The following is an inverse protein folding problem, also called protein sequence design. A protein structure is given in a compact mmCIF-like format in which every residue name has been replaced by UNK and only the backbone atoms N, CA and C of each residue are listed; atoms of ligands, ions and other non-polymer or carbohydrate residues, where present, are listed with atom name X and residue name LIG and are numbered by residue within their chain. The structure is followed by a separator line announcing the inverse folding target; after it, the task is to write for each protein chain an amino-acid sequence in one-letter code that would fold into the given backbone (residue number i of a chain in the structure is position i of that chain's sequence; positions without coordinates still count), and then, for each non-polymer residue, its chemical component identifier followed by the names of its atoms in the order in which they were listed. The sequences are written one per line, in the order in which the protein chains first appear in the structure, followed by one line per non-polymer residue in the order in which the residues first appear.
data_IF_286917775844
#
_entry.id   IF_286917775844
#
_cell.length_a   1.000
_cell.length_b   1.000
_cell.length_c   1.000
_cell.angle_alpha   90.00
_cell.angle_beta   90.00
_cell.angle_gamma   90.00
#
_symmetry.space_group_name_H-M   'P 1'
#
loop_
_entity.id
_entity.type
_entity.pdbx_description
1 polymer ?
#
# COMPACT_ATOMS: atom_id res chain seq x y z
N UNK A 1 -14.68 -14.13 -15.52
CA UNK A 1 -15.78 -13.49 -14.20
C UNK A 1 -16.81 -12.41 -15.52
N UNK A 2 -17.55 -11.77 -14.93
CA UNK A 2 -18.55 -10.83 -15.12
C UNK A 2 -18.50 -9.84 -13.91
N UNK A 3 -17.77 -8.19 -14.38
CA UNK A 3 -18.01 -7.38 -13.36
C UNK A 3 -19.31 -6.91 -12.42
N UNK A 4 -19.53 -6.69 -11.73
CA UNK A 4 -20.81 -6.53 -11.13
C UNK A 4 -22.04 -5.38 -11.18
N UNK A 5 -20.68 -4.41 -11.95
CA UNK A 5 -21.24 -3.51 -12.45
C UNK A 5 -20.28 -2.87 -13.69
N UNK A 6 -20.55 -2.13 -14.78
CA UNK A 6 -19.63 -1.66 -15.58
C UNK A 6 -19.32 -0.12 -15.84
N UNK A 7 -19.76 0.62 -14.30
CA UNK A 7 -18.96 2.17 -14.52
C UNK A 7 -18.37 1.94 -12.97
N UNK A 8 -17.02 2.41 -12.84
CA UNK A 8 -16.43 2.12 -11.45
C UNK A 8 -15.74 3.40 -11.28
N UNK A 9 -15.85 3.95 -10.57
CA UNK A 9 -14.94 5.13 -10.01
C UNK A 9 -14.19 5.28 -8.46
N UNK A 10 -13.02 5.11 -9.57
CA UNK A 10 -11.71 5.32 -8.69
C UNK A 10 -11.23 6.45 -7.69
N UNK A 11 -11.09 6.86 -6.83
CA UNK A 11 -10.55 8.19 -5.99
C UNK A 11 -8.83 7.66 -5.67
N UNK A 12 -8.45 8.40 -6.07
CA UNK A 12 -6.49 7.62 -6.07
C UNK A 12 -6.19 9.40 -4.99
N UNK A 13 -5.69 8.94 -3.65
CA UNK A 13 -5.91 10.00 -2.55
C UNK A 13 -3.88 10.35 -2.85
N UNK A 14 -3.57 11.50 -2.79
CA UNK A 14 -2.09 11.55 -3.38
C UNK A 14 -1.37 12.20 -1.69
N UNK A 15 -0.67 11.90 -1.32
CA UNK A 15 0.13 11.66 0.17
C UNK A 15 1.12 11.91 -0.35
N UNK A 16 1.56 12.62 -1.59
CA UNK A 16 2.88 12.98 -1.80
C UNK A 16 3.49 14.46 -1.57
N UNK A 17 2.84 15.38 -1.18
CA UNK A 17 2.78 16.75 -0.92
C UNK A 17 3.60 17.30 -1.77
N UNK A 18 2.98 17.44 -3.26
CA UNK A 18 3.65 17.25 -4.34
C UNK A 18 4.72 17.37 -5.27
N UNK A 19 5.41 16.67 -4.38
CA UNK A 19 6.65 16.07 -4.47
C UNK A 19 6.41 14.79 -5.46
N UNK A 20 7.04 15.19 -7.09
CA UNK A 20 6.97 13.92 -8.17
C UNK A 20 7.75 12.50 -7.77
N UNK A 21 6.45 11.73 -7.72
CA UNK A 21 6.92 10.30 -7.23
C UNK A 21 6.29 9.47 -8.76
N UNK A 22 7.13 8.27 -8.92
CA UNK A 22 6.97 7.12 -9.65
C UNK A 22 5.79 5.93 -9.76
N UNK A 23 5.13 6.30 -7.76
CA UNK A 23 4.29 5.52 -7.61
C UNK A 23 2.86 5.87 -7.82
N UNK A 24 2.72 7.09 -8.26
CA UNK A 24 1.56 7.86 -8.90
C UNK A 24 1.53 7.25 -10.34
N UNK A 25 2.60 7.21 -10.95
CA UNK A 25 2.67 7.06 -12.50
C UNK A 25 2.08 5.52 -12.66
N UNK A 26 2.74 4.78 -11.41
CA UNK A 26 2.54 3.45 -11.76
C UNK A 26 0.87 2.84 -11.05
N UNK A 27 0.34 3.60 -10.66
CA UNK A 27 -1.10 3.54 -10.32
C UNK A 27 -2.23 4.07 -11.82
N UNK A 28 -1.67 4.96 -12.09
CA UNK A 28 -2.41 5.21 -13.16
C UNK A 28 -2.41 3.99 -14.62
N UNK A 29 -1.07 3.64 -15.19
CA UNK A 29 -0.60 2.33 -15.85
C UNK A 29 -1.59 1.64 -15.30
N UNK A 30 -1.68 0.63 -14.12
CA UNK A 30 -2.42 -0.50 -12.90
C UNK A 30 -4.16 -0.08 -13.79
N UNK A 31 -4.48 0.98 -13.44
CA UNK A 31 -5.82 0.95 -13.71
C UNK A 31 -6.19 1.29 -15.15
N UNK A 32 -5.14 2.16 -15.71
CA UNK A 32 -6.33 2.26 -17.24
C UNK A 32 -6.01 1.00 -17.93
N UNK A 33 -4.59 0.17 -17.73
CA UNK A 33 -4.27 -1.17 -18.39
C UNK A 33 -5.36 -2.54 -17.73
N UNK A 34 -5.94 -2.26 -16.76
CA UNK A 34 -6.67 -3.22 -16.14
C UNK A 34 -7.95 -3.29 -16.27
N UNK A 35 -8.50 -1.84 -16.78
CA UNK A 35 -9.90 -1.35 -17.09
C UNK A 35 -9.71 -1.77 -18.99
N UNK A 36 -8.48 -1.56 -19.53
CA UNK A 36 -8.77 -2.09 -20.89
C UNK A 36 -8.59 -3.53 -21.00
N UNK A 37 -8.06 -4.25 -19.80
CA UNK A 37 -8.14 -5.63 -20.06
C UNK A 37 -9.62 -6.40 -19.75
N UNK A 38 -9.59 -5.76 -18.79
CA UNK A 38 -11.65 -6.35 -18.47
C UNK A 38 -12.74 -4.92 -19.17
N UNK A 39 -12.47 -4.70 -19.80
CA UNK A 39 -13.28 -3.99 -20.79
C UNK A 39 -14.35 -3.27 -20.38
N UNK A 40 -13.88 -2.44 -18.94
CA UNK A 40 -14.91 -1.74 -17.97
C UNK A 40 -14.85 -0.48 -18.40
N UNK A 41 -15.22 0.40 -17.82
CA UNK A 41 -15.48 1.94 -18.01
C UNK A 41 -15.31 2.28 -16.49
N UNK A 42 -13.82 2.55 -16.36
CA UNK A 42 -13.11 2.95 -15.21
C UNK A 42 -12.76 4.45 -14.88
N UNK A 43 -13.47 4.90 -14.82
CA UNK A 43 -12.91 6.43 -14.64
C UNK A 43 -12.16 6.81 -13.09
N UNK A 44 -11.01 7.13 -12.54
CA UNK A 44 -10.39 7.80 -11.57
C UNK A 44 -9.65 9.09 -11.88
N UNK A 45 -9.78 9.67 -10.17
CA UNK A 45 -10.03 10.76 -9.99
C UNK A 45 -8.76 11.33 -8.82
N UNK A 46 -7.53 12.06 -8.87
CA UNK A 46 -6.85 12.38 -8.04
C UNK A 46 -7.19 13.32 -7.13
N UNK A 47 -7.06 13.56 -6.37
CA UNK A 47 -6.99 14.15 -4.73
C UNK A 47 -5.58 14.48 -3.92
N UNK A 48 -5.33 15.75 -4.31
CA UNK A 48 -4.09 16.11 -3.49
C UNK A 48 -4.39 16.49 -1.78
N UNK A 49 -4.03 15.55 -1.08
CA UNK A 49 -4.36 15.50 0.52
C UNK A 49 -3.60 16.52 1.16
N UNK A 50 -2.72 16.23 1.52
CA UNK A 50 -1.42 17.24 2.42
C UNK A 50 -1.67 18.91 2.20
N UNK A 51 -1.46 19.22 1.37
CA UNK A 51 -1.17 20.59 1.14
C UNK A 51 -2.51 21.47 0.68
N UNK A 52 -3.16 20.67 -0.39
CA UNK A 52 -4.89 20.86 -0.82
C UNK A 52 -5.77 20.94 -0.22
N UNK A 53 -5.38 19.91 0.50
CA UNK A 53 -6.54 19.22 1.64
C UNK A 53 -7.72 18.60 0.44
N UNK A 54 -7.41 18.39 -0.54
CA UNK A 54 -8.41 18.16 -1.25
C UNK A 54 -8.70 16.01 -0.68
N UNK A 55 -10.33 15.64 -0.73
CA UNK A 55 -10.54 15.14 -0.54
C UNK A 55 -12.04 14.78 -1.66
N UNK A 56 -12.17 13.67 -1.97
CA UNK A 56 -13.41 12.70 -2.72
C UNK A 56 -14.66 12.75 -2.01
N UNK A 57 -15.40 12.88 -2.18
CA UNK A 57 -16.90 12.60 -1.49
C UNK A 57 -17.05 10.73 -1.51
N UNK A 58 -18.18 10.36 -0.88
CA UNK A 58 -18.11 8.51 -0.79
C UNK A 58 -19.14 8.24 -2.44
N UNK A 59 -19.50 9.29 -3.58
CA UNK A 59 -19.71 8.75 -4.52
C UNK A 59 -18.61 7.53 -5.45
N UNK A 60 -17.49 7.47 -5.00
CA UNK A 60 -16.62 6.93 -5.51
C UNK A 60 -16.78 5.06 -5.13
N UNK A 61 -16.15 4.16 -5.80
CA UNK A 61 -16.38 2.87 -5.32
C UNK A 61 -15.26 2.20 -4.75
N UNK A 62 -13.69 2.66 -5.21
CA UNK A 62 -12.65 2.45 -4.54
C UNK A 62 -12.12 3.63 -4.19
N UNK A 63 -11.36 3.52 -3.35
CA UNK A 63 -10.24 4.38 -2.75
C UNK A 63 -8.91 4.15 -2.54
N UNK A 64 -7.64 3.73 -2.88
CA UNK A 64 -6.24 3.90 -3.23
C UNK A 64 -5.51 5.02 -2.22
N UNK A 65 -4.93 4.74 -1.38
CA UNK A 65 -4.35 5.94 -0.70
C UNK A 65 -2.90 5.65 -1.22
N UNK A 66 -1.93 6.68 -1.35
CA UNK A 66 -0.69 6.32 -1.93
C UNK A 66 0.21 6.22 -0.77
N UNK A 67 1.60 5.49 -0.85
CA UNK A 67 2.19 6.50 0.04
C UNK A 67 2.66 8.07 0.34
N UNK A 68 3.72 8.50 0.69
CA UNK A 68 4.10 9.59 0.80
C UNK A 68 5.42 9.52 1.34
N UNK A 69 6.15 11.19 1.18
CA UNK A 69 7.41 11.26 1.89
C UNK A 69 7.32 11.74 2.93
N UNK A 70 8.15 11.98 3.77
CA UNK A 70 8.34 12.34 5.36
C UNK A 70 7.65 11.40 6.55
N UNK A 71 7.85 12.23 7.52
CA UNK A 71 7.50 10.99 8.69
C UNK A 71 5.86 10.93 8.82
N UNK A 72 5.27 9.78 9.49
CA UNK A 72 3.74 9.77 9.69
C UNK A 72 3.46 10.01 10.93
N UNK A 73 4.26 10.78 12.16
CA UNK A 73 4.13 11.90 13.16
C UNK A 73 4.00 12.85 12.74
N UNK A 74 4.63 13.63 12.48
CA UNK A 74 4.68 14.95 12.52
C UNK A 74 3.36 15.60 12.05
N UNK A 75 3.14 14.68 11.37
CA UNK A 75 1.11 15.25 10.91
C UNK A 75 0.36 15.39 11.80
N UNK A 76 0.62 14.78 13.10
CA UNK A 76 0.02 14.13 13.97
C UNK A 76 -0.92 15.96 14.58
N UNK A 77 -2.15 15.90 14.61
CA UNK A 77 -3.21 16.56 14.38
C UNK A 77 -3.44 17.87 14.02
N UNK A 78 -2.76 17.59 12.39
CA UNK A 78 -3.05 18.60 11.57
C UNK A 78 -4.40 18.48 10.58
N UNK A 79 -4.86 19.43 10.00
CA UNK A 79 -6.05 19.97 9.85
C UNK A 79 -6.38 18.88 8.49
N UNK A 80 -5.29 18.80 8.02
CA UNK A 80 -5.80 17.82 6.54
C UNK A 80 -5.85 16.31 7.01
N UNK A 81 -5.23 16.45 8.52
CA UNK A 81 -5.46 14.51 9.19
C UNK A 81 -6.50 14.29 9.02
N UNK A 82 -6.84 15.27 10.15
CA UNK A 82 -8.36 15.24 10.60
C UNK A 82 -9.30 15.20 9.58
N UNK A 83 -9.49 15.77 8.72
CA UNK A 83 -10.02 15.69 7.04
C UNK A 83 -10.15 14.68 6.56
N UNK A 84 -8.83 14.01 6.47
CA UNK A 84 -8.80 12.31 5.74
C UNK A 84 -9.06 11.41 6.62
N UNK A 85 -9.13 10.97 8.21
CA UNK A 85 -9.54 10.01 8.84
C UNK A 85 -10.96 10.31 8.83
N UNK A 86 -11.80 11.56 9.04
CA UNK A 86 -13.01 12.02 8.92
C UNK A 86 -13.62 10.99 7.34
N UNK A 87 -12.88 11.07 6.31
CA UNK A 87 -13.49 10.56 5.16
C UNK A 87 -12.58 8.96 5.50
N UNK A 88 -12.00 8.47 6.16
CA UNK A 88 -12.26 7.14 6.52
C UNK A 88 -13.20 6.70 7.48
N UNK A 89 -13.22 6.88 8.37
CA UNK A 89 -14.73 6.93 8.99
C UNK A 89 -15.83 6.60 8.68
N UNK A 90 -16.22 7.79 7.32
CA UNK A 90 -17.51 8.21 6.48
C UNK A 90 -17.46 6.80 5.46
N UNK A 91 -15.85 6.11 5.24
CA UNK A 91 -16.01 4.85 4.28
C UNK A 91 -16.55 3.57 5.33
N UNK A 92 -16.01 3.80 6.78
CA UNK A 92 -16.37 2.63 7.09
C UNK A 92 -17.94 2.75 7.52
N UNK A 93 -18.16 3.84 8.38
CA UNK A 93 -19.79 3.80 7.89
C UNK A 93 -20.59 3.53 7.22
N UNK A 94 -20.36 3.46 6.53
CA UNK A 94 -21.29 3.22 5.23
C UNK A 94 -20.89 2.11 4.45
N UNK A 95 -19.81 1.50 4.74
CA UNK A 95 -19.35 0.14 4.41
C UNK A 95 -20.31 -0.91 6.15
N UNK A 96 -20.65 0.02 6.74
CA UNK A 96 -21.42 -1.43 7.66
C UNK A 96 -22.93 -1.09 7.35
N UNK A 97 -23.66 -0.24 6.56
CA UNK A 97 -24.88 -0.39 6.12
C UNK A 97 -24.84 -0.60 4.78
N UNK A 98 -24.30 -0.31 3.67
CA UNK A 98 -24.58 -0.48 2.27
C UNK A 98 -24.38 -1.29 1.77
N UNK A 99 -25.24 -1.91 0.90
CA UNK A 99 -25.19 -2.60 -0.28
C UNK A 99 -24.03 -2.89 -0.89
N UNK A 100 -23.86 -1.68 -1.55
CA UNK A 100 -22.47 -1.04 -2.13
C UNK A 100 -21.19 -0.82 -1.43
N UNK A 101 -20.48 -1.88 -1.24
CA UNK A 101 -19.01 -1.44 -0.05
C UNK A 101 -18.40 -1.14 -0.65
N UNK A 102 -17.61 0.04 -0.18
CA UNK A 102 -16.29 0.77 -0.75
C UNK A 102 -14.92 -0.09 -0.16
N UNK A 103 -14.57 -0.30 -1.74
CA UNK A 103 -12.86 -0.85 -1.28
C UNK A 103 -11.89 0.38 -0.84
N UNK A 104 -11.08 -0.11 -0.27
CA UNK A 104 -9.83 0.39 0.30
C UNK A 104 -8.40 0.22 0.51
N UNK A 105 -7.81 0.31 -0.67
CA UNK A 105 -6.10 0.18 0.02
C UNK A 105 -5.08 1.62 0.19
N UNK A 106 -4.36 1.19 1.22
CA UNK A 106 -3.68 1.61 1.59
C UNK A 106 -1.96 1.67 1.61
N UNK A 107 -1.44 2.26 1.19
CA UNK A 107 -0.05 1.73 0.65
C UNK A 107 1.22 2.95 2.19
N UNK A 108 2.09 2.27 2.29
CA UNK A 108 3.59 2.69 2.45
C UNK A 108 2.92 3.78 3.98
N UNK A 109 2.56 5.01 3.65
CA UNK A 109 2.63 6.49 4.29
C UNK A 109 1.26 6.04 4.51
N UNK A 110 0.35 5.88 4.13
CA UNK A 110 -1.07 5.86 4.16
C UNK A 110 -1.48 4.67 5.27
N UNK A 111 -0.88 3.88 4.77
CA UNK A 111 -0.78 2.44 5.92
C UNK A 111 -0.27 2.41 7.41
N UNK A 112 0.84 3.59 7.75
CA UNK A 112 1.32 3.97 8.99
C UNK A 112 0.21 4.66 9.01
N UNK A 113 0.16 5.55 8.34
CA UNK A 113 -1.34 6.71 9.27
C UNK A 113 -2.24 6.05 10.09
N UNK A 114 -2.86 5.21 9.41
CA UNK A 114 -4.00 4.66 9.95
C UNK A 114 -3.94 3.81 10.83
N UNK A 115 -2.52 2.34 10.67
CA UNK A 115 -1.88 2.18 12.48
C UNK A 115 -2.15 2.87 13.58
N UNK A 116 -1.23 4.01 13.41
CA UNK A 116 -1.27 5.17 14.11
C UNK A 116 -2.83 5.44 14.81
N UNK A 117 -3.68 6.15 13.74
CA UNK A 117 -4.79 6.72 13.90
C UNK A 117 -5.82 5.69 14.91
N UNK A 118 -6.04 4.53 14.65
CA UNK A 118 -6.29 3.51 14.93
C UNK A 118 -5.39 2.70 16.60
N UNK A 119 -4.35 3.11 16.64
CA UNK A 119 -3.44 2.36 17.55
C UNK A 119 -3.36 1.28 17.64
N UNK A 120 -2.93 0.77 16.30
CA UNK A 120 -2.64 -0.27 16.34
C UNK A 120 -1.70 -1.42 16.58
N UNK A 121 -0.31 -0.05 16.48
CA UNK A 121 0.66 -0.84 16.82
C UNK A 121 1.82 0.63 16.77
N UNK A 122 3.32 0.58 17.30
CA UNK A 122 4.00 1.82 17.79
C UNK A 122 4.59 1.92 15.99
N UNK A 123 3.98 3.17 16.13
CA UNK A 123 4.88 3.65 14.65
C UNK A 123 6.28 4.18 14.58
N UNK A 124 7.17 4.46 14.46
CA UNK A 124 8.22 4.28 15.11
C UNK A 124 9.23 4.33 13.61
N UNK A 125 10.58 5.12 14.07
CA UNK A 125 11.68 5.52 13.14
C UNK A 125 12.29 4.06 12.71
N UNK A 126 12.68 3.74 11.84
CA UNK A 126 13.63 2.76 11.56
C UNK A 126 14.99 2.69 12.27
N UNK A 127 15.62 1.46 13.10
CA UNK A 127 17.21 2.02 13.20
C UNK A 127 18.44 2.51 12.25
N UNK A 128 17.76 1.61 10.47
CA UNK A 128 18.34 1.46 9.56
C UNK A 128 17.37 1.92 8.64
N UNK A 129 17.00 2.89 7.81
CA UNK A 129 16.46 2.91 6.45
C UNK A 129 16.35 1.77 5.46
N UNK A 130 14.93 0.76 5.18
CA UNK A 130 14.97 0.10 4.23
C UNK A 130 14.80 0.74 2.60
N UNK A 131 15.57 0.47 2.05
CA UNK A 131 15.87 0.78 0.41
C UNK A 131 16.33 0.12 -0.37
N UNK A 132 15.62 -1.06 -1.15
CA UNK A 132 16.12 -2.32 -1.68
C UNK A 132 14.58 -2.90 -2.33
N UNK A 133 15.27 -4.11 -2.70
CA UNK A 133 13.97 -5.15 -3.03
C UNK A 133 14.34 -6.35 -1.89
N UNK A 134 13.35 -6.64 -1.27
CA UNK A 134 13.23 -7.59 0.30
C UNK A 134 11.84 -8.81 -0.10
N UNK A 135 12.20 -10.10 0.80
CA UNK A 135 11.58 -10.81 0.61
C UNK A 135 10.58 -10.73 1.62
N UNK A 136 9.30 -11.01 1.67
CA UNK A 136 8.25 -10.62 2.52
C UNK A 136 7.36 -12.14 2.68
N UNK A 137 7.17 -12.13 4.11
CA UNK A 137 6.57 -13.77 4.42
C UNK A 137 5.50 -13.52 4.86
N UNK A 138 3.98 -14.36 4.27
CA UNK A 138 2.89 -14.09 4.42
C UNK A 138 2.82 -15.13 5.95
N UNK A 139 1.63 -14.24 6.69
CA UNK A 139 1.04 -15.00 7.93
C UNK A 139 0.20 -15.83 7.45
N UNK A 140 -0.40 -17.00 8.49
CA UNK A 140 -1.40 -18.11 8.49
C UNK A 140 -2.71 -17.22 7.38
N UNK A 141 -3.16 -16.09 8.20
CA UNK A 141 -3.97 -15.04 7.20
C UNK A 141 -3.67 -14.72 5.97
N UNK A 142 -2.75 -13.97 5.73
CA UNK A 142 -1.61 -13.98 4.97
C UNK A 142 -1.76 -15.21 3.68
N UNK A 143 -1.78 -16.32 3.82
CA UNK A 143 -1.81 -17.25 3.32
C UNK A 143 -3.13 -17.97 2.81
N UNK A 144 -4.34 -17.63 3.13
CA UNK A 144 -5.91 -17.01 3.04
C UNK A 144 -6.30 -15.94 1.92
N UNK A 145 -5.48 -15.18 2.09
CA UNK A 145 -5.92 -13.59 1.75
C UNK A 145 -5.44 -14.17 0.12
N UNK A 146 -6.75 -13.59 -0.55
CA UNK A 146 -7.17 -13.73 -1.65
C UNK A 146 -6.29 -12.68 -2.76
N UNK A 147 -6.41 -11.56 -2.25
CA UNK A 147 -5.27 -10.84 -2.54
C UNK A 147 -3.63 -11.10 -3.15
N UNK A 148 -3.50 -12.20 -2.05
CA UNK A 148 -2.25 -13.10 -1.60
C UNK A 148 -1.76 -14.36 -2.73
N UNK A 149 -2.89 -14.71 -3.36
CA UNK A 149 -3.13 -16.02 -3.72
C UNK A 149 -2.09 -16.02 -4.89
N UNK A 150 -1.59 -15.36 -5.78
CA UNK A 150 -0.82 -16.01 -6.80
C UNK A 150 0.44 -15.27 -6.45
N UNK A 151 1.04 -14.70 -5.08
CA UNK A 151 2.52 -14.35 -4.50
C UNK A 151 3.23 -16.05 -4.06
N UNK A 152 3.92 -15.79 -4.61
CA UNK A 152 4.50 -17.18 -3.59
C UNK A 152 4.65 -16.59 -2.02
N UNK A 153 5.61 -17.82 -1.34
CA UNK A 153 5.95 -17.73 -0.12
C UNK A 153 7.56 -17.42 0.13
N UNK A 154 8.45 -16.88 0.34
CA UNK A 154 8.11 -15.33 0.56
C UNK A 154 8.01 -14.78 -1.27
N UNK A 155 7.40 -13.62 -0.62
CA UNK A 155 7.17 -12.91 -2.25
C UNK A 155 7.98 -12.00 -1.91
N UNK A 156 8.66 -11.01 -3.39
CA UNK A 156 9.37 -10.07 -3.23
C UNK A 156 9.28 -8.33 -3.67
N UNK A 157 8.93 -7.71 -2.45
CA UNK A 157 8.41 -6.34 -2.57
C UNK A 157 9.73 -5.13 -2.85
N UNK A 158 9.18 -3.88 -3.07
CA UNK A 158 10.22 -2.73 -3.08
C UNK A 158 9.91 -2.29 -2.10
N UNK A 159 10.78 -1.86 -0.63
CA UNK A 159 10.83 -1.50 0.37
C UNK A 159 11.49 -0.03 0.32
N UNK A 160 10.93 0.94 0.62
CA UNK A 160 11.82 2.61 0.54
C UNK A 160 11.61 2.98 2.03
N UNK A 161 12.03 3.01 3.13
CA UNK A 161 10.66 3.88 4.30
C UNK A 161 12.00 3.58 5.38
N UNK A 162 11.97 4.86 5.85
CA UNK A 162 12.20 5.35 7.48
C UNK A 162 11.86 4.93 8.65
N UNK A 163 10.34 4.69 8.31
CA UNK A 163 9.19 4.33 9.39
C UNK A 163 8.86 3.28 9.06
N UNK A 164 8.47 2.23 10.16
CA UNK A 164 7.60 0.97 10.66
C UNK A 164 6.88 1.10 11.37
N UNK A 165 5.71 -0.02 11.62
CA UNK A 165 4.79 -0.76 12.58
C UNK A 165 5.30 -1.63 13.07
N UNK A 166 5.70 -1.76 14.72
CA UNK A 166 6.06 -2.97 15.07
C UNK A 166 4.93 -2.76 16.45
N UNK A 167 5.24 -3.68 17.68
CA UNK A 167 4.60 -4.30 18.40
C UNK A 167 3.15 -3.71 18.39
N UNK A 168 2.70 -4.36 17.86
CA UNK A 168 0.83 -4.59 17.31
C UNK A 168 0.58 -4.70 18.71
N UNK A 169 -0.98 -3.65 19.02
CA UNK A 169 -1.73 -3.99 20.10
C UNK A 169 -3.13 -5.14 19.23
N UNK A 170 -2.61 -5.99 20.01
CA UNK A 170 -3.33 -7.33 19.88
C UNK A 170 -4.62 -7.10 20.31
N UNK A 171 -5.23 -6.22 21.01
CA UNK A 171 -6.34 -6.38 21.44
C UNK A 171 -7.28 -5.73 20.70
N UNK A 172 -6.77 -4.29 20.40
CA UNK A 172 -7.14 -3.68 19.56
C UNK A 172 -7.58 -4.37 18.23
N UNK A 173 -6.34 -4.93 17.42
CA UNK A 173 -6.41 -5.52 16.33
C UNK A 173 -7.54 -6.78 16.47
N UNK A 174 -7.57 -7.47 17.52
CA UNK A 174 -9.09 -8.30 17.91
C UNK A 174 -10.87 -7.56 17.51
N UNK A 175 -10.17 -6.70 18.13
CA UNK A 175 -11.52 -5.86 18.84
C UNK A 175 -12.56 -4.76 17.01
N UNK A 176 -11.52 -4.83 16.59
CA UNK A 176 -11.65 -3.88 15.00
C UNK A 176 -11.81 -5.37 13.87
N UNK A 177 -11.91 -6.61 14.29
CA UNK A 177 -11.45 -7.82 13.04
C UNK A 177 -10.35 -7.57 12.09
N UNK A 178 -8.91 -7.17 12.42
CA UNK A 178 -8.50 -6.81 11.63
C UNK A 178 -7.60 -8.09 12.05
N UNK A 179 -6.78 -8.32 10.77
CA UNK A 179 -5.26 -9.69 10.71
C UNK A 179 -4.35 -9.15 10.16
N UNK A 180 -3.13 -9.55 10.59
CA UNK A 180 -1.99 -9.54 9.99
C UNK A 180 -2.10 -10.33 9.08
N UNK A 181 -1.30 -9.75 7.27
CA UNK A 181 -1.45 -10.90 6.55
C UNK A 181 0.16 -10.92 6.26
N UNK A 182 1.00 -9.84 6.15
CA UNK A 182 2.54 -10.12 6.34
C UNK A 182 3.21 -9.52 7.28
N UNK A 183 4.76 -10.05 7.59
CA UNK A 183 5.21 -9.66 8.29
C UNK A 183 7.08 -9.82 7.43
N UNK A 184 8.44 -8.93 7.95
CA UNK A 184 9.18 -8.59 6.91
C UNK A 184 10.37 -9.97 6.72
N UNK A 185 10.31 -10.65 8.32
CA UNK A 185 10.88 -11.62 8.28
C UNK A 185 10.85 -11.96 9.56
N UNK A 186 10.59 -13.53 9.47
CA UNK A 186 10.56 -14.66 10.91
C UNK A 186 12.20 -14.88 11.59
N UNK A 187 11.97 -13.78 12.99
CA UNK A 187 13.54 -13.94 13.41
C UNK A 187 13.46 -14.73 14.90
N UNK A 188 13.10 -15.73 15.19
CA UNK A 188 12.64 -16.42 16.46
C UNK A 188 14.27 -16.43 17.33
N UNK A 189 15.11 -16.13 16.87
CA UNK A 189 15.84 -15.82 17.91
C UNK A 189 16.64 -14.47 18.31
N UNK A 190 15.70 -13.35 17.27
CA UNK A 190 16.73 -11.83 17.42
C UNK A 190 15.36 -11.48 18.57
N UNK A 191 15.69 -10.36 19.56
CA UNK A 191 14.75 -9.98 20.36
C UNK A 191 14.49 -8.47 19.74
N UNK A 192 13.72 -8.84 18.62
CA UNK A 192 13.38 -7.49 17.59
C UNK A 192 11.91 -7.27 17.28
N UNK A 193 10.72 -6.81 17.67
CA UNK A 193 9.63 -7.14 16.99
C UNK A 193 10.04 -6.50 15.48
N UNK A 194 9.11 -7.36 14.86
CA UNK A 194 9.15 -7.36 13.51
C UNK A 194 8.51 -6.51 13.30
N UNK A 195 9.06 -5.72 11.75
CA UNK A 195 7.78 -4.68 11.06
C UNK A 195 6.72 -5.36 10.50
N UNK A 196 5.19 -5.15 10.68
CA UNK A 196 3.79 -5.46 10.52
C UNK A 196 4.39 -5.41 8.53
N UNK A 197 3.88 -6.26 7.68
CA UNK A 197 4.12 -5.43 5.94
C UNK A 197 2.55 -5.44 5.61
N UNK A 198 1.67 -5.94 5.94
CA UNK A 198 0.48 -6.01 5.75
C UNK A 198 -0.45 -6.15 6.94
N UNK A 199 -1.76 -5.49 6.65
CA UNK A 199 -2.80 -5.47 7.32
C UNK A 199 -4.10 -5.67 6.81
N UNK A 200 -5.16 -6.73 6.95
CA UNK A 200 -6.47 -6.49 6.75
C UNK A 200 -6.86 -5.99 7.48
N UNK A 201 -7.58 -4.48 7.61
CA UNK A 201 -8.05 -3.96 8.63
C UNK A 201 -9.62 -4.17 9.20
N UNK A 202 -10.51 -4.36 7.60
CA UNK A 202 -11.39 -4.84 7.68
C UNK A 202 -11.86 -5.38 6.78
N UNK A 203 -12.86 -6.48 5.82
CA UNK A 203 -13.50 -6.92 4.56
C UNK A 203 -12.92 -6.16 3.38
N UNK A 204 -13.22 -4.59 3.77
CA UNK A 204 -13.03 -4.28 2.86
C UNK A 204 -11.85 -2.93 2.72
N UNK A 205 -10.99 -3.00 3.24
CA UNK A 205 -10.02 -2.08 3.86
C UNK A 205 -8.70 -3.38 3.62
N UNK A 206 -7.62 -3.13 3.05
CA UNK A 206 -6.15 -3.60 2.72
C UNK A 206 -5.36 -2.58 2.93
N UNK A 207 -4.25 -2.88 3.58
CA UNK A 207 -3.01 -2.00 3.95
C UNK A 207 -1.69 -2.37 3.45
N UNK A 208 -0.65 -2.18 3.29
CA UNK A 208 0.42 -2.64 2.79
C UNK A 208 1.38 -1.49 3.43
N UNK A 209 2.96 -1.84 3.80
CA UNK A 209 3.63 -1.11 4.40
C UNK A 209 4.82 -0.99 3.60
N UNK A 210 5.02 -1.89 2.06
CA UNK A 210 5.57 -1.83 1.38
C UNK A 210 4.73 -0.87 0.14
N UNK A 211 5.51 -0.78 -1.20
CA UNK A 211 5.11 0.11 -2.64
C UNK A 211 4.20 -1.47 -3.91
N UNK A 212 3.21 -1.49 -3.64
CA UNK A 212 2.84 -3.27 -4.24
C UNK A 212 2.73 -2.07 -5.88
N UNK A 213 2.88 -1.18 -6.04
CA UNK A 213 2.34 -0.25 -7.22
C UNK A 213 4.15 -0.50 -7.97
N UNK A 214 4.70 -0.39 -7.38
CA UNK A 214 6.45 -0.55 -7.75
C UNK A 214 6.86 -1.20 -8.90
N UNK A 215 6.66 -0.38 -10.38
CA UNK A 215 7.24 -0.73 -11.46
C UNK A 215 8.95 -0.64 -11.69
N UNK A 216 9.39 -2.69 -12.09
CA UNK A 216 10.87 -2.51 -12.05
C UNK A 216 11.52 -1.57 -13.26
N UNK A 217 10.75 -1.18 -13.96
CA UNK A 217 11.85 -0.74 -15.31
C UNK A 217 11.56 0.81 -15.33
N UNK A 218 10.73 0.95 -14.49
CA UNK A 218 10.51 2.89 -14.07
C UNK A 218 11.25 3.03 -12.94
N UNK A 219 11.10 1.99 -12.56
CA UNK A 219 12.09 2.42 -10.65
C UNK A 219 13.94 2.13 -11.48
N UNK A 220 13.61 1.83 -12.20
CA UNK A 220 15.41 1.84 -12.85
C UNK A 220 15.61 2.55 -13.46
N UNK A 221 14.74 3.36 -14.25
CA UNK A 221 15.25 4.55 -14.75
C UNK A 221 15.27 5.63 -14.25
N UNK A 222 14.41 5.60 -13.09
CA UNK A 222 13.97 7.08 -11.86
C UNK A 222 15.38 6.80 -11.40
N UNK A 223 16.30 5.42 -10.94
CA UNK A 223 17.34 5.26 -10.24
C UNK A 223 18.66 5.78 -11.05
N UNK A 224 18.47 5.57 -12.62
CA UNK A 224 20.00 6.30 -13.23
C UNK A 224 19.79 7.78 -13.36
N UNK A 225 18.84 8.12 -13.41
CA UNK A 225 18.74 9.98 -12.97
C UNK A 225 20.30 10.24 -12.14
N UNK A 226 20.86 10.84 -12.78
CA UNK A 226 21.99 12.08 -11.80
C UNK A 226 21.69 12.13 -10.60
N UNK A 227 20.74 12.54 -10.37
CA UNK A 227 20.53 12.96 -9.13
C UNK A 227 19.81 12.29 -8.12
N UNK A 228 18.94 10.99 -8.53
CA UNK A 228 18.62 10.39 -7.40
C UNK A 228 19.57 9.36 -7.61
N UNK A 229 20.28 9.03 -8.44
CA UNK A 229 21.29 8.32 -7.98
C UNK A 229 22.59 8.96 -6.76
N UNK A 230 22.84 10.18 -6.59
CA UNK A 230 23.54 10.81 -5.52
C UNK A 230 22.89 10.56 -4.74
N UNK A 231 21.59 11.19 -4.60
CA UNK A 231 20.59 11.25 -3.24
C UNK A 231 20.70 9.60 -2.87
N UNK A 232 20.67 8.58 -3.71
CA UNK A 232 20.78 7.21 -3.27
C UNK A 232 21.68 6.81 -2.39
N UNK A 233 22.90 7.44 -3.29
CA UNK A 233 24.26 6.69 -3.15
C UNK A 233 24.71 7.63 -1.60
N UNK A 234 24.09 8.69 -1.34
CA UNK A 234 24.60 9.87 0.30
C UNK A 234 23.82 9.66 1.00
N UNK A 235 22.22 8.27 0.99
CA UNK A 235 21.71 8.23 2.18
C UNK A 235 21.55 6.69 2.41
N UNK A 236 22.02 5.90 1.85
CA UNK A 236 22.05 4.39 1.45
C UNK A 236 23.16 3.52 1.25
N UNK A 237 24.21 4.49 0.64
CA UNK A 237 25.22 3.95 0.11
C UNK A 237 25.14 3.48 -1.04
N UNK A 238 26.65 3.42 -1.95
CA UNK A 238 26.74 2.82 -3.20
C UNK A 238 26.57 1.47 -3.55
N UNK A 239 26.64 0.37 -2.20
CA UNK A 239 26.79 -0.77 -2.34
C UNK A 239 24.97 -1.00 -2.28
N UNK A 240 24.44 -0.23 -1.79
CA UNK A 240 22.73 -0.42 -2.04
C UNK A 240 22.16 -0.06 -3.14
N UNK A 241 22.61 0.82 -3.70
CA UNK A 241 22.39 1.47 -4.80
C UNK A 241 22.77 0.13 -6.19
N UNK A 242 23.39 -0.35 -5.96
CA UNK A 242 24.06 -1.28 -6.96
C UNK A 242 23.25 -2.26 -6.80
N UNK A 243 23.22 -2.92 -5.98
CA UNK A 243 21.86 -4.26 -5.45
C UNK A 243 20.70 -3.73 -5.63
N UNK A 244 20.24 -3.13 -5.64
CA UNK A 244 18.86 -1.98 -5.90
C UNK A 244 18.92 -2.53 -7.40
N UNK A 245 19.58 -1.91 -8.11
CA UNK A 245 19.58 -1.23 -9.64
C UNK A 245 19.43 -3.04 -10.22
N UNK A 246 20.55 -3.98 -9.46
CA UNK A 246 20.34 -5.59 -9.78
C UNK A 246 19.45 -6.09 -9.45
N UNK A 247 18.82 -6.56 -8.48
CA UNK A 247 17.31 -6.72 -8.08
C UNK A 247 16.02 -6.01 -8.99
N UNK A 248 16.27 -4.87 -9.52
CA UNK A 248 14.93 -4.49 -10.22
C UNK A 248 15.26 -4.85 -12.17
N UNK A 249 16.32 -5.87 -12.19
CA UNK A 249 16.45 -6.61 -13.76
C UNK A 249 16.48 -8.19 -13.32
N UNK A 250 16.06 -8.28 -12.07
CA UNK A 250 15.56 -9.56 -12.11
C UNK A 250 13.88 -10.13 -11.96
N UNK A 251 13.50 -10.89 -13.29
CA UNK A 251 12.02 -10.82 -13.38
C UNK A 251 11.20 -11.76 -12.50
N UNK A 252 12.29 -12.76 -11.60
CA UNK A 252 11.32 -13.47 -10.35
C UNK A 252 11.40 -12.73 -9.57
N UNK A 253 11.47 -11.65 -9.09
CA UNK A 253 11.70 -10.70 -8.01
C UNK A 253 10.59 -9.67 -7.62
N UNK A 254 10.12 -8.40 -8.01
CA UNK A 254 9.66 -7.50 -7.99
C UNK A 254 8.28 -7.34 -9.23
N UNK A 255 8.50 -7.77 -9.90
CA UNK A 255 7.21 -8.12 -11.19
C UNK A 255 6.09 -8.77 -10.68
N UNK A 256 6.35 -9.92 -10.49
CA UNK A 256 5.02 -10.68 -9.84
C UNK A 256 4.02 -10.13 -8.83
N UNK A 257 4.74 -9.21 -7.74
CA UNK A 257 4.00 -8.47 -6.97
C UNK A 257 3.40 -6.88 -7.99
N UNK A 258 3.87 -6.56 -8.26
CA UNK A 258 3.36 -5.68 -9.44
C UNK A 258 2.14 -6.17 -10.28
N UNK A 259 2.43 -7.11 -10.89
CA UNK A 259 1.66 -7.68 -11.69
C UNK A 259 0.26 -8.26 -11.38
N UNK A 260 0.16 -8.55 -9.73
CA UNK A 260 -1.04 -9.75 -9.13
C UNK A 260 -1.02 -8.99 -8.34
N UNK A 261 -0.60 -7.76 -7.63
CA UNK A 261 -1.14 -7.31 -6.01
C UNK A 261 -2.23 -6.37 -6.30
N UNK A 262 -1.95 -5.45 -7.02
CA UNK A 262 -3.43 -4.41 -7.31
C UNK A 262 -4.68 -5.06 -7.87
N UNK A 263 -3.93 -5.95 -8.93
CA UNK A 263 -4.92 -6.21 -10.13
C UNK A 263 -5.73 -7.59 -9.10
N UNK A 264 -5.32 -8.14 -8.02
CA UNK A 264 -5.98 -9.12 -7.47
C UNK A 264 -7.00 -8.28 -6.51
N UNK A 265 -6.44 -7.14 -5.88
CA UNK A 265 -7.48 -5.95 -5.12
C UNK A 265 -8.46 -5.91 -5.80
N UNK A 266 -8.17 -5.16 -6.76
CA UNK A 266 -9.32 -4.61 -7.74
C UNK A 266 -10.38 -5.93 -8.50
N UNK A 267 -10.19 -7.16 -8.69
CA UNK A 267 -10.48 -8.05 -8.70
C UNK A 267 -11.52 -8.47 -7.82
N UNK A 268 -11.08 -8.47 -6.48
CA UNK A 268 -12.13 -8.69 -5.20
C UNK A 268 -13.20 -7.41 -5.16
N UNK A 269 -12.47 -6.29 -5.58
CA UNK A 269 -13.56 -5.43 -5.48
C UNK A 269 -14.60 -5.30 -6.49
N UNK A 270 -14.54 -5.99 -7.69
CA UNK A 270 -15.22 -5.17 -9.12
C UNK A 270 -16.12 -6.81 -9.49
N UNK A 271 -15.23 -8.14 -9.19
CA UNK A 271 -15.86 -9.07 -9.18
C UNK A 271 -16.15 -9.93 -8.22
N UNK A 272 -16.49 -9.05 -6.96
CA UNK A 272 -16.69 -10.33 -5.76
C UNK A 272 -16.33 -11.30 -5.45
N UNK A 273 -15.35 -11.69 -5.82
CA UNK A 273 -14.63 -12.75 -5.46
C UNK A 273 -15.48 -13.42 -4.15
N UNK A 274 -15.77 -14.15 -3.77
CA UNK A 274 -16.12 -14.59 -2.20
C UNK A 274 -14.45 -14.72 -1.78
N UNK A 275 -14.76 -14.08 -0.29
CA UNK A 275 -13.22 -14.48 0.15
C UNK A 275 -13.35 -15.85 0.81
N UNK A 276 -12.27 -16.64 0.72
CA UNK A 276 -12.01 -17.72 1.18
C UNK A 276 -12.71 -18.35 2.23
N UNK A 277 -13.90 -18.70 2.44
CA UNK A 277 -14.21 -19.69 4.05
C UNK A 277 -13.51 -20.94 4.25
#
# INVERSE_FOLDING_TARGET
MRPTKQHWKVAVLDMYEQVPNEGMRCIREILTSYARIHALQLEFHEYEVRVQQQLPDLSYDIYISTGGPGSPLDSEGSEWEQRYFRLMEDISEWNETAIDKKQLLLICHSFQLMCRYLGLGNVCRRRSPAFGVFPVHKTTAGEQEQVFSELPEPYYIVDSRNWQVIELDHQKMDAIGAQVLAIEKERPHVPLERATMAIRFSDYCLGTQFHPEADATGMRMYLLQQEKKNQVITNYGAEKYHSMLEHLSDPDKIMLTHDAFIPAFLDNAIFKRPLLQ
#
